data_IF_647604460815
#
_entry.id   IF_647604460815
#
_cell.length_a   1.000
_cell.length_b   1.000
_cell.length_c   1.000
_cell.angle_alpha   90.00
_cell.angle_beta   90.00
_cell.angle_gamma   90.00
#
_symmetry.space_group_name_H-M   'P 1'
#
loop_
_entity.id
_entity.type
_entity.pdbx_description
1 polymer ?
#
# COMPACT_ATOMS: atom_id res chain seq x y z
N UNK A 1 -3.76 6.04 -23.81
CA UNK A 1 -4.47 6.47 -22.68
C UNK A 1 -2.57 6.30 -21.76
N UNK A 2 -2.27 6.87 -20.84
CA UNK A 2 -1.21 5.55 -20.37
C UNK A 2 -1.59 5.23 -19.12
N UNK A 3 -2.24 4.32 -18.46
CA UNK A 3 -2.02 4.49 -17.13
C UNK A 3 -1.05 3.83 -16.37
N UNK A 4 -1.28 3.93 -14.85
CA UNK A 4 -0.50 3.69 -13.81
C UNK A 4 -1.15 2.36 -12.73
N UNK A 5 -0.63 1.34 -12.45
CA UNK A 5 -1.01 0.73 -11.97
C UNK A 5 -0.18 0.66 -10.48
N UNK A 6 -1.00 1.60 -9.72
CA UNK A 6 0.21 2.23 -8.30
C UNK A 6 -0.03 0.70 -7.27
N UNK A 7 -0.38 -0.10 -7.24
CA UNK A 7 -0.26 -1.24 -6.35
C UNK A 7 -0.52 -3.01 -7.18
N UNK A 8 0.20 -3.57 -7.60
CA UNK A 8 0.49 -4.83 -7.98
C UNK A 8 1.60 -5.67 -7.28
N UNK A 9 1.59 -6.66 -7.25
CA UNK A 9 2.51 -8.00 -6.78
C UNK A 9 3.25 -8.43 -8.24
N UNK A 10 4.11 -8.02 -8.58
CA UNK A 10 4.63 -8.94 -9.85
C UNK A 10 5.72 -9.80 -9.43
N UNK A 11 5.52 -11.17 -9.97
CA UNK A 11 6.09 -12.35 -9.94
C UNK A 11 7.79 -11.86 -10.16
N UNK A 12 8.48 -12.17 -9.12
CA UNK A 12 10.27 -12.60 -8.98
C UNK A 12 10.86 -13.29 -9.72
N UNK A 13 9.75 -14.34 -9.97
CA UNK A 13 10.79 -15.07 -10.97
C UNK A 13 10.24 -14.98 -12.34
N UNK A 14 10.71 -15.68 -13.07
CA UNK A 14 10.72 -15.61 -14.41
C UNK A 14 9.49 -15.08 -15.29
N UNK A 15 8.14 -15.23 -14.52
CA UNK A 15 6.77 -14.67 -14.61
C UNK A 15 6.64 -12.96 -14.78
N UNK A 16 7.71 -12.70 -13.99
CA UNK A 16 7.56 -10.91 -13.92
C UNK A 16 7.69 -10.39 -15.39
N UNK A 17 8.79 -10.88 -16.20
CA UNK A 17 9.15 -10.40 -17.50
C UNK A 17 7.48 -9.70 -18.69
N UNK A 18 7.33 -11.07 -18.27
CA UNK A 18 5.88 -11.45 -19.08
C UNK A 18 4.47 -10.32 -18.38
N UNK A 19 4.91 -10.42 -17.35
CA UNK A 19 3.70 -9.48 -16.61
C UNK A 19 3.88 -8.37 -17.22
N UNK A 20 4.94 -7.33 -17.00
CA UNK A 20 5.51 -6.31 -17.21
C UNK A 20 5.34 -5.95 -18.62
N UNK A 21 5.33 -7.26 -19.90
CA UNK A 21 5.32 -6.65 -21.42
C UNK A 21 4.15 -6.65 -21.75
N UNK A 22 2.83 -7.54 -21.03
CA UNK A 22 1.77 -7.50 -21.13
C UNK A 22 0.98 -5.91 -20.57
N UNK A 23 1.43 -5.90 -19.19
CA UNK A 23 0.87 -4.45 -18.51
C UNK A 23 1.29 -3.57 -19.94
N UNK A 24 2.61 -3.32 -20.31
CA UNK A 24 2.98 -2.14 -21.14
C UNK A 24 2.35 -2.42 -22.46
N UNK A 25 1.58 -3.89 -23.07
CA UNK A 25 0.55 -4.08 -24.58
C UNK A 25 -0.60 -3.23 -24.30
N UNK A 26 -1.13 -3.25 -22.75
CA UNK A 26 -2.35 -2.65 -22.72
C UNK A 26 -2.41 -1.29 -21.53
N UNK A 27 -1.42 -0.65 -22.20
CA UNK A 27 -0.99 0.95 -21.55
C UNK A 27 -1.04 1.14 -20.19
N UNK A 28 -0.44 0.35 -19.85
CA UNK A 28 -0.35 0.10 -18.46
C UNK A 28 1.53 0.99 -18.05
N UNK A 29 2.08 1.73 -18.35
CA UNK A 29 3.08 2.17 -18.16
C UNK A 29 3.62 2.36 -17.48
N UNK A 30 3.16 2.34 -16.23
CA UNK A 30 4.10 2.35 -14.49
C UNK A 30 3.24 1.58 -13.77
N UNK A 31 4.13 0.84 -12.73
CA UNK A 31 3.63 0.05 -12.14
C UNK A 31 4.54 0.78 -10.62
N UNK A 32 4.13 0.02 -9.60
CA UNK A 32 4.25 0.17 -8.32
C UNK A 32 4.33 -1.10 -7.87
N UNK A 33 5.27 -1.84 -7.77
CA UNK A 33 5.33 -3.63 -7.15
C UNK A 33 5.54 -3.63 -5.67
N UNK A 34 5.14 -4.23 -5.01
CA UNK A 34 4.86 -3.81 -3.04
C UNK A 34 5.11 -5.43 -2.49
N UNK A 35 5.84 -4.95 -1.76
CA UNK A 35 6.66 -5.43 -0.93
C UNK A 35 6.06 -5.95 0.45
N UNK A 36 5.31 -7.01 1.15
CA UNK A 36 4.89 -7.34 2.56
C UNK A 36 5.58 -7.16 3.57
N UNK A 37 7.01 -7.64 3.51
CA UNK A 37 7.92 -8.41 4.75
C UNK A 37 9.21 -7.39 3.99
N UNK A 38 10.64 -7.88 4.75
CA UNK A 38 11.40 -7.86 3.91
C UNK A 38 12.45 -8.69 2.78
N UNK A 39 11.49 -10.08 2.48
CA UNK A 39 12.50 -10.97 1.50
C UNK A 39 11.54 -10.42 0.29
N UNK A 40 10.47 -10.18 0.88
CA UNK A 40 9.17 -9.84 -0.55
C UNK A 40 9.59 -8.73 -0.66
N UNK A 41 9.93 -7.32 0.22
CA UNK A 41 10.72 -5.81 -0.37
C UNK A 41 11.78 -6.10 -1.29
N UNK A 42 12.96 -6.44 -1.23
CA UNK A 42 14.03 -7.34 -1.30
C UNK A 42 13.77 -7.32 -3.05
N UNK A 43 12.87 -8.40 -2.95
CA UNK A 43 12.55 -9.01 -4.72
C UNK A 43 11.92 -7.92 -5.35
N UNK A 44 10.74 -7.30 -4.76
CA UNK A 44 10.26 -6.08 -5.62
C UNK A 44 11.39 -5.01 -5.82
N UNK A 45 12.43 -4.71 -4.74
CA UNK A 45 13.17 -3.73 -5.56
C UNK A 45 14.27 -4.41 -6.79
N UNK A 46 14.54 -5.13 -6.60
CA UNK A 46 15.03 -6.03 -7.50
C UNK A 46 14.45 -5.95 -9.14
N UNK A 47 12.85 -6.34 -9.00
CA UNK A 47 12.37 -6.12 -10.21
C UNK A 47 12.65 -4.90 -10.93
N UNK A 48 12.04 -3.87 -9.54
CA UNK A 48 12.08 -2.62 -10.48
C UNK A 48 13.64 -1.80 -10.55
N UNK A 49 14.38 -2.54 -10.21
CA UNK A 49 15.65 -2.29 -10.63
C UNK A 49 16.24 -2.54 -11.71
N UNK A 50 15.28 -3.91 -12.74
CA UNK A 50 15.61 -4.51 -13.77
C UNK A 50 14.40 -3.66 -15.33
N UNK A 51 13.39 -3.35 -14.49
CA UNK A 51 12.42 -2.98 -15.51
C UNK A 51 11.80 -1.72 -15.11
N UNK A 52 12.40 -0.43 -16.74
CA UNK A 52 11.45 0.68 -16.73
C UNK A 52 10.47 0.54 -16.32
N UNK A 53 10.00 1.90 -16.07
CA UNK A 53 8.55 1.94 -15.29
C UNK A 53 7.97 1.50 -14.21
N UNK A 54 8.89 0.35 -13.52
CA UNK A 54 8.19 -0.22 -12.84
C UNK A 54 9.26 0.53 -11.63
N UNK A 55 8.48 0.58 -10.27
CA UNK A 55 8.96 0.82 -8.74
C UNK A 55 8.13 0.24 -7.90
N UNK A 56 8.87 0.44 -6.64
CA UNK A 56 8.56 -0.64 -5.49
C UNK A 56 8.20 -0.23 -4.21
N UNK A 57 8.05 -0.77 -3.56
CA UNK A 57 7.78 -0.06 -2.06
C UNK A 57 8.22 -1.60 -0.95
N UNK A 58 8.34 -0.84 -0.08
CA UNK A 58 9.19 -1.80 1.14
C UNK A 58 8.50 -1.65 2.39
N UNK A 59 8.21 -2.37 2.83
CA UNK A 59 7.26 -2.66 4.26
C UNK A 59 6.62 -3.99 4.93
N UNK A 60 5.83 -4.15 5.57
CA UNK A 60 5.86 -4.99 6.34
C UNK A 60 3.73 -4.72 6.80
N UNK A 61 3.40 -5.83 6.14
CA UNK A 61 1.98 -6.20 5.73
C UNK A 61 1.53 -6.08 7.33
N UNK A 62 0.51 -6.06 7.59
CA UNK A 62 -0.21 -6.44 9.03
C UNK A 62 -0.23 -8.08 8.82
N UNK A 63 -0.02 -8.82 8.53
CA UNK A 63 -0.26 -9.89 8.42
C UNK A 63 1.30 -10.67 9.00
N UNK A 64 2.07 -9.97 8.37
CA UNK A 64 4.13 -10.01 8.48
C UNK A 64 4.60 -9.34 9.40
N UNK A 65 3.29 -8.79 10.76
CA UNK A 65 3.89 -8.01 11.86
C UNK A 65 4.41 -8.33 12.83
N UNK A 66 4.35 -9.81 13.04
CA UNK A 66 5.20 -10.55 13.91
C UNK A 66 6.67 -10.89 13.50
N UNK A 67 7.09 -10.83 12.69
CA UNK A 67 8.49 -10.65 11.99
C UNK A 67 9.32 -9.56 11.77
N UNK A 68 8.38 -8.29 12.90
CA UNK A 68 9.35 -6.88 12.96
C UNK A 68 9.88 -6.46 11.36
N UNK A 69 10.25 -4.92 11.62
CA UNK A 69 10.64 -4.41 10.79
C UNK A 69 12.04 -4.00 10.16
N UNK A 70 12.65 -5.32 11.30
CA UNK A 70 14.39 -5.14 10.70
C UNK A 70 14.88 -4.99 9.02
N UNK A 71 15.63 -4.58 9.37
CA UNK A 71 15.96 -4.00 7.71
C UNK A 71 14.76 -3.37 6.59
N UNK A 72 14.38 -3.22 6.45
CA UNK A 72 13.16 -2.63 5.86
C UNK A 72 13.81 -0.89 5.42
N UNK A 73 13.86 -0.36 6.41
CA UNK A 73 14.57 1.29 6.65
C UNK A 73 15.77 1.16 5.93
N UNK A 74 16.62 -0.17 5.45
CA UNK A 74 17.86 0.04 4.42
C UNK A 74 17.15 0.01 2.91
N UNK A 75 15.80 -0.87 2.90
CA UNK A 75 15.52 -0.75 1.55
C UNK A 75 15.08 0.64 0.71
N UNK A 76 14.55 1.24 1.80
CA UNK A 76 13.75 2.34 1.27
C UNK A 76 14.86 3.98 0.94
N UNK A 77 16.22 3.62 1.18
CA UNK A 77 17.26 4.40 0.81
C UNK A 77 17.32 4.17 -0.95
N UNK A 78 16.67 3.02 -1.12
CA UNK A 78 17.28 2.71 -3.20
C UNK A 78 16.05 3.34 -3.68
N UNK A 79 16.94 3.79 -4.57
CA UNK A 79 15.90 5.29 -5.90
C UNK A 79 14.97 4.00 -6.32
N UNK A 80 14.55 3.43 -6.60
CA UNK A 80 13.49 2.39 -7.41
C UNK A 80 12.29 2.15 -6.28
N UNK A 81 12.80 2.50 -4.75
CA UNK A 81 11.68 2.27 -3.89
C UNK A 81 11.22 3.32 -3.23
N UNK A 82 9.76 3.63 -3.46
CA UNK A 82 9.11 4.94 -3.60
C UNK A 82 8.46 5.27 -2.86
N UNK A 83 8.00 4.32 -1.86
CA UNK A 83 6.97 4.29 -0.87
C UNK A 83 7.39 3.16 0.56
N UNK A 84 6.75 3.49 1.59
CA UNK A 84 6.80 3.09 3.00
C UNK A 84 5.68 1.88 2.32
N UNK A 85 5.50 0.43 2.41
CA UNK A 85 4.58 0.03 2.55
C UNK A 85 4.60 -1.54 2.13
N UNK A 86 3.77 -2.62 1.82
CA UNK A 86 2.45 -2.28 2.44
C UNK A 86 2.36 -2.26 3.94
N UNK A 87 1.46 -1.32 4.80
CA UNK A 87 1.38 -1.06 6.07
C UNK A 87 0.15 -1.05 6.39
N UNK A 88 0.27 -1.29 7.75
CA UNK A 88 -1.50 -1.00 8.15
C UNK A 88 -1.97 -2.13 9.32
N UNK A 89 -3.33 -1.99 8.96
CA UNK A 89 -4.23 -3.25 10.27
C UNK A 89 -4.87 -4.28 8.93
N UNK A 90 -4.98 -5.45 9.62
CA UNK A 90 -6.21 -6.04 9.10
C UNK A 90 -6.45 -6.97 10.50
N UNK A 91 -7.69 -6.80 10.63
CA UNK A 91 -8.68 -7.83 11.89
C UNK A 91 -9.27 -8.62 11.10
N UNK A 92 -9.74 -8.72 9.84
CA UNK A 92 -10.17 -10.01 9.46
C UNK A 92 -9.65 -11.31 9.49
N UNK A 93 -8.68 -11.59 9.23
CA UNK A 93 -7.22 -12.75 9.46
C UNK A 93 -6.71 -12.85 10.55
N UNK A 94 -6.25 -11.79 11.18
CA UNK A 94 -5.79 -11.78 12.70
C UNK A 94 -4.38 -12.61 12.35
N UNK A 95 -3.67 -12.37 11.65
CA UNK A 95 -2.23 -13.60 11.45
C UNK A 95 -1.09 -12.86 12.41
N UNK A 96 -1.08 -11.89 12.24
CA UNK A 96 -0.21 -11.43 13.79
C UNK A 96 -1.25 -10.65 14.96
N UNK A 97 -0.65 -10.68 16.12
CA UNK A 97 -1.32 -9.81 17.35
C UNK A 97 -1.72 -8.75 16.34
N UNK A 98 -2.87 -7.99 17.08
CA UNK A 98 -3.55 -6.06 17.24
C UNK A 98 -2.36 -5.64 17.47
N UNK A 99 -1.58 -5.79 18.64
CA UNK A 99 -0.95 -5.22 19.37
C UNK A 99 0.59 -5.32 18.59
N UNK A 100 1.34 -6.13 17.84
CA UNK A 100 2.40 -6.46 16.65
C UNK A 100 1.77 -5.17 15.64
N UNK A 101 0.73 -5.48 15.30
CA UNK A 101 0.27 -4.46 14.16
C UNK A 101 0.49 -3.20 14.10
N UNK A 102 0.02 -2.59 15.56
CA UNK A 102 -0.17 -1.32 16.08
C UNK A 102 1.15 -0.59 16.22
N UNK A 103 2.06 -1.43 16.53
CA UNK A 103 3.37 -1.39 16.89
C UNK A 103 4.59 -1.07 15.39
N UNK A 104 4.16 -2.03 14.59
CA UNK A 104 4.82 -2.41 13.17
C UNK A 104 4.09 -1.22 12.26
N UNK A 105 2.73 -0.86 12.43
CA UNK A 105 2.01 0.23 11.33
C UNK A 105 2.46 1.54 12.35
N UNK A 106 2.75 1.83 13.40
CA UNK A 106 3.28 3.01 13.78
C UNK A 106 4.71 3.46 13.38
N UNK A 107 5.81 2.35 13.76
CA UNK A 107 7.07 2.46 13.21
C UNK A 107 6.95 2.63 11.58
N UNK A 108 6.15 2.36 10.73
CA UNK A 108 6.65 2.56 9.45
C UNK A 108 5.91 3.56 8.80
N UNK A 109 5.19 4.81 10.00
CA UNK A 109 4.62 5.59 10.00
C UNK A 109 5.74 6.78 9.76
N UNK A 110 6.15 6.72 10.97
CA UNK A 110 7.09 7.30 11.69
C UNK A 110 8.51 6.98 9.85
N UNK A 111 8.81 5.77 10.08
CA UNK A 111 10.20 5.76 8.72
C UNK A 111 9.15 6.56 7.49
N UNK A 112 7.98 6.64 7.08
CA UNK A 112 7.38 7.42 6.26
C UNK A 112 7.65 9.21 5.88
N UNK A 113 6.90 9.85 7.57
CA UNK A 113 7.76 11.21 7.91
C UNK A 113 8.99 11.09 7.86
N UNK A 114 10.10 10.47 8.28
CA UNK A 114 11.37 10.66 8.39
C UNK A 114 12.08 10.60 6.99
N UNK A 115 11.77 10.39 5.95
CA UNK A 115 11.89 10.26 4.96
C UNK A 115 11.59 10.81 3.98
N UNK A 116 10.61 11.54 4.24
CA UNK A 116 9.16 12.57 3.20
C UNK A 116 8.84 11.63 1.89
N UNK A 117 8.30 9.77 2.43
CA UNK A 117 8.47 8.88 1.64
C UNK A 117 6.37 8.83 1.42
N UNK A 118 6.63 8.65 0.60
CA UNK A 118 4.63 8.28 0.73
C UNK A 118 4.45 7.20 1.20
N UNK A 119 3.21 6.77 2.09
CA UNK A 119 3.03 5.37 2.44
C UNK A 119 1.73 5.04 2.09
N UNK A 120 1.91 3.61 1.88
CA UNK A 120 0.63 2.84 0.98
C UNK A 120 -0.10 1.88 2.19
N UNK A 121 -1.31 2.57 2.49
CA UNK A 121 -2.20 1.28 3.71
C UNK A 121 -2.83 0.24 3.15
N UNK A 122 -3.03 -1.20 3.97
CA UNK A 122 -3.73 -1.47 4.26
C UNK A 122 -4.60 -1.30 5.11
N UNK A 123 -6.11 -1.44 5.13
CA UNK A 123 -6.87 -1.48 6.29
C UNK A 123 -8.28 -2.31 6.02
N UNK A 124 -8.16 -2.61 6.84
CA UNK A 124 -9.18 -4.13 6.90
C UNK A 124 -9.84 -4.31 8.37
N UNK A 125 -11.39 -4.00 8.53
CA UNK A 125 -12.18 -4.25 9.36
C UNK A 125 -11.32 -3.56 10.83
N UNK A 126 -10.79 -2.32 10.93
CA UNK A 126 -9.84 -1.69 11.27
C UNK A 126 -9.41 -0.29 11.05
N UNK A 127 -10.81 0.23 10.26
CA UNK A 127 -10.88 1.60 10.25
C UNK A 127 -10.55 2.59 11.29
N UNK A 128 -11.13 2.74 12.74
CA UNK A 128 -10.90 3.54 13.31
C UNK A 128 -9.60 3.41 14.22
N UNK A 129 -8.69 2.48 14.22
CA UNK A 129 -8.07 2.36 14.79
C UNK A 129 -6.60 2.78 13.89
N UNK A 130 -6.58 2.22 13.10
CA UNK A 130 -5.55 3.21 11.71
C UNK A 130 -6.01 4.28 11.56
N UNK A 131 -7.07 5.48 11.82
CA UNK A 131 -7.43 6.35 12.08
C UNK A 131 -6.52 7.28 13.35
N UNK A 132 -6.71 6.53 14.02
CA UNK A 132 -6.48 7.20 15.71
C UNK A 132 -4.78 7.15 15.51
N UNK A 133 -4.58 6.01 14.80
CA UNK A 133 -2.62 5.52 14.57
C UNK A 133 -2.31 6.82 13.72
N UNK A 134 -2.84 6.80 12.79
CA UNK A 134 -2.45 8.14 11.52
C UNK A 134 -2.26 9.39 12.12
N UNK A 135 -3.22 9.68 13.04
CA UNK A 135 -3.86 11.04 13.69
C UNK A 135 -2.14 10.87 15.09
N UNK A 136 -2.02 10.11 15.96
CA UNK A 136 -1.33 10.29 16.87
C UNK A 136 0.36 10.39 16.39
N UNK A 137 0.71 9.35 15.43
CA UNK A 137 1.75 9.24 14.90
C UNK A 137 2.28 10.57 13.71
N UNK A 138 1.00 11.12 13.49
CA UNK A 138 1.30 11.86 12.39
C UNK A 138 0.86 11.83 11.26
N UNK A 139 -0.19 11.83 10.37
CA UNK A 139 -0.43 11.32 8.71
C UNK A 139 0.84 11.83 7.54
N UNK A 140 1.61 10.44 7.39
CA UNK A 140 2.17 11.31 6.07
C UNK A 140 1.94 12.45 5.17
N UNK A 141 2.31 13.37 4.82
CA UNK A 141 1.63 14.20 3.99
C UNK A 141 1.50 13.61 2.56
N UNK A 142 2.09 12.52 1.84
CA UNK A 142 1.57 11.66 1.06
C UNK A 142 1.09 9.97 1.52
N UNK A 143 -0.30 10.03 1.20
CA UNK A 143 -0.71 8.61 2.39
C UNK A 143 -1.68 8.18 1.23
N UNK A 144 -1.62 6.91 0.77
CA UNK A 144 -3.09 6.37 -0.03
C UNK A 144 -3.51 4.83 0.63
N UNK A 145 -4.47 5.09 0.93
CA UNK A 145 -5.93 3.89 1.50
C UNK A 145 -5.75 2.85 0.42
N UNK A 146 -4.76 2.18 -0.23
CA UNK A 146 -4.90 1.19 -1.08
C UNK A 146 -6.27 0.08 -0.99
N UNK A 147 -6.70 -0.48 -2.42
CA UNK A 147 -7.75 -1.12 -2.23
C UNK A 147 -8.73 -0.96 -1.47
N UNK A 148 -9.13 0.27 -1.13
CA UNK A 148 -9.85 0.91 -0.42
C UNK A 148 -11.41 -0.29 -0.14
N UNK A 149 -11.72 -0.64 0.95
CA UNK A 149 -12.71 -1.37 1.70
C UNK A 149 -13.57 -1.21 2.40
N UNK A 150 -13.49 0.32 2.87
CA UNK A 150 -14.52 1.39 3.58
C UNK A 150 -15.90 1.50 2.90
N UNK A 151 -16.35 2.52 3.80
CA UNK A 151 -17.90 3.16 3.29
C UNK A 151 -17.02 4.59 2.91
N UNK A 152 -18.49 5.54 2.57
CA UNK A 152 -18.38 6.77 2.72
C UNK A 152 -18.13 7.37 3.62
N UNK A 153 -18.63 7.11 4.80
CA UNK A 153 -17.55 7.18 6.37
C UNK A 153 -16.17 7.31 6.11
N UNK A 154 -15.69 6.79 5.70
CA UNK A 154 -14.17 6.14 5.93
C UNK A 154 -13.63 7.02 4.83
N UNK A 155 -14.20 7.09 3.98
CA UNK A 155 -13.48 7.24 2.69
C UNK A 155 -13.33 9.15 2.90
N UNK A 156 -14.43 9.78 3.91
CA UNK A 156 -14.79 11.31 3.88
C UNK A 156 -13.41 11.35 4.99
N UNK A 157 -13.14 10.55 5.89
CA UNK A 157 -12.48 10.65 7.21
C UNK A 157 -10.84 10.58 6.56
N UNK A 158 -10.49 9.60 5.58
CA UNK A 158 -9.34 9.16 4.55
C UNK A 158 -8.93 10.99 4.25
N UNK A 159 -10.08 11.04 3.47
CA UNK A 159 -9.51 12.37 2.41
C UNK A 159 -9.55 13.68 3.55
N UNK A 160 -10.13 14.19 4.72
CA UNK A 160 -9.99 14.71 6.20
C UNK A 160 -8.58 15.08 6.63
N UNK A 161 -7.98 13.25 6.10
CA UNK A 161 -6.54 13.77 6.30
C UNK A 161 -5.43 14.15 5.38
N UNK A 162 -5.96 14.08 4.26
CA UNK A 162 -4.72 14.60 3.11
C UNK A 162 -5.05 13.20 2.22
N UNK A 163 -5.13 11.87 2.64
CA UNK A 163 -4.74 10.61 2.15
C UNK A 163 -5.47 10.76 0.76
N UNK A 164 -5.27 9.77 -0.15
CA UNK A 164 -5.92 9.56 -1.60
C UNK A 164 -6.26 8.27 -0.88
N UNK A 165 -7.59 8.01 -1.61
CA UNK A 165 -8.50 6.79 -1.24
C UNK A 165 -8.09 5.71 -3.01
N UNK A 166 -7.92 4.87 -2.95
CA UNK A 166 -7.94 4.14 -4.22
C UNK A 166 -8.53 3.26 -3.92
N UNK A 167 -9.70 2.54 -5.17
CA UNK A 167 -10.10 1.87 -5.99
C UNK A 167 -9.73 0.89 -6.67
N UNK A 168 -10.19 -0.80 -6.19
CA UNK A 168 -9.75 -1.61 -6.98
C UNK A 168 -10.57 -2.76 -8.02
N UNK A 169 -10.36 -3.61 -8.45
CA UNK A 169 -11.72 -4.55 -9.03
C UNK A 169 -12.64 -4.43 -8.58
N UNK A 170 -12.50 -4.71 -7.31
CA UNK A 170 -13.79 -4.89 -6.02
C UNK A 170 -14.99 -4.20 -5.98
N UNK A 171 -14.83 -3.03 -6.64
CA UNK A 171 -15.87 -2.14 -7.09
C UNK A 171 -16.83 -2.41 -8.37
N UNK A 172 -16.88 -3.29 -9.10
CA UNK A 172 -17.24 -3.94 -9.91
C UNK A 172 -18.18 -5.00 -9.79
N UNK A 173 -17.99 -5.15 -8.41
CA UNK A 173 -18.26 -6.52 -7.33
C UNK A 173 -19.82 -6.22 -6.99
N UNK A 174 -21.24 -7.12 -7.25
CA UNK A 174 -22.53 -6.79 -7.06
C UNK A 174 -22.34 -6.06 -5.77
N UNK A 175 -22.07 -6.66 -4.58
CA UNK A 175 -21.93 -6.31 -3.33
C UNK A 175 -21.16 -5.54 -3.01
N UNK A 176 -20.60 -4.59 -4.11
CA UNK A 176 -19.43 -3.23 -3.67
C UNK A 176 -20.21 -2.18 -3.94
N UNK A 177 -21.21 -1.95 -3.16
CA UNK A 177 -22.53 -0.85 -3.57
C UNK A 177 -21.83 0.43 -2.27
N UNK A 178 -21.32 0.14 -1.22
CA UNK A 178 -20.56 1.11 -0.34
C UNK A 178 -19.56 1.43 -1.17
N UNK A 179 -18.79 0.59 -1.69
CA UNK A 179 -17.59 1.09 -2.44
C UNK A 179 -17.78 2.09 -3.45
N UNK A 180 -18.62 1.87 -4.51
CA UNK A 180 -19.04 2.95 -5.57
C UNK A 180 -19.85 4.11 -4.33
N UNK A 181 -20.50 4.32 -3.54
CA UNK A 181 -20.82 5.37 -2.66
C UNK A 181 -19.55 5.79 -1.95
N UNK A 182 -18.74 5.28 -1.62
CA UNK A 182 -17.30 6.06 -1.47
C UNK A 182 -16.62 6.64 -2.47
N UNK A 183 -16.41 6.22 -3.69
CA UNK A 183 -15.74 6.68 -4.90
C UNK A 183 -16.47 7.45 -5.41
N UNK A 184 -18.14 7.84 -5.16
CA UNK A 184 -18.94 9.10 -5.77
C UNK A 184 -18.42 10.48 -4.93
N UNK A 185 -17.94 10.36 -3.37
CA UNK A 185 -17.61 11.45 -2.53
C UNK A 185 -16.32 11.47 -2.79
N UNK A 186 -15.51 10.72 -3.36
CA UNK A 186 -13.88 10.77 -3.62
C UNK A 186 -13.56 11.75 -4.84
N UNK A 187 -12.46 12.90 -4.60
CA UNK A 187 -12.80 13.90 -5.93
C UNK A 187 -11.54 12.99 -6.39
N UNK A 188 -11.52 13.38 -8.13
CA UNK A 188 -10.72 12.99 -8.94
C UNK A 188 -9.37 13.81 -9.24
#
# INVERSE_FOLDING_TARGET
>A
MAWIDQHCHIDPGPGGVAQVAEANAAGVMRMVSVGCDLEQSTQMAAIALEHEGVYATAGVHPHEASGGLDGIAALLDLPQVVAVGEAGLDYHYDHSSRAEQRNVFAAQIQLANERDLPLVIHSRSAWDETFEILDREGTPRRTVMHCFTGGPDEAQESLARGAIVSFAGIITFPSGQDLRDAAAVTPL
#
